data_IF_687893943697
#
_entry.id   IF_687893943697
#
_cell.length_a   1.000
_cell.length_b   1.000
_cell.length_c   1.000
_cell.angle_alpha   90.00
_cell.angle_beta   90.00
_cell.angle_gamma   90.00
#
_symmetry.space_group_name_H-M   'P 1'
#
loop_
_entity.id
_entity.type
_entity.pdbx_description
1 polymer ?
#
# COMPACT_ATOMS: atom_id res chain seq x y z
N UNK A 1 -19.38 -5.53 9.32
CA UNK A 1 -19.50 -4.78 10.63
C UNK A 1 -18.81 -4.05 11.08
N UNK A 2 -17.40 -4.87 11.10
CA UNK A 2 -17.18 -4.08 11.54
C UNK A 2 -15.82 -3.33 10.76
N UNK A 3 -15.80 -3.47 9.28
CA UNK A 3 -15.35 -2.71 8.35
C UNK A 3 -15.87 -1.83 8.07
N UNK A 4 -17.13 -1.65 7.71
CA UNK A 4 -18.01 -0.59 7.85
C UNK A 4 -18.08 0.95 8.61
N UNK A 5 -17.82 0.41 10.15
CA UNK A 5 -17.77 1.35 11.04
C UNK A 5 -15.90 1.58 11.07
N UNK A 6 -15.45 0.98 10.34
CA UNK A 6 -13.71 1.43 10.44
C UNK A 6 -13.63 2.27 9.23
N UNK A 7 -14.44 2.42 8.53
CA UNK A 7 -14.28 2.79 7.36
C UNK A 7 -14.48 4.44 7.30
N UNK A 8 -16.01 4.78 8.10
CA UNK A 8 -16.61 5.89 8.65
C UNK A 8 -15.38 6.11 9.52
N UNK A 9 -14.72 5.73 10.74
CA UNK A 9 -13.26 6.60 10.92
C UNK A 9 -12.31 6.79 10.40
N UNK A 10 -12.01 6.29 8.83
CA UNK A 10 -11.09 6.30 8.24
C UNK A 10 -11.05 7.40 7.23
N UNK A 11 -12.76 7.16 6.96
CA UNK A 11 -13.41 8.98 6.41
C UNK A 11 -12.35 10.29 7.14
N UNK A 12 -12.98 10.36 9.03
CA UNK A 12 -12.78 11.38 9.70
C UNK A 12 -11.07 11.42 9.86
N UNK A 13 -10.66 10.28 10.14
CA UNK A 13 -9.09 11.03 10.18
C UNK A 13 -8.26 11.24 8.88
N UNK A 14 -8.82 11.05 7.33
CA UNK A 14 -8.30 11.14 6.38
C UNK A 14 -8.61 13.15 6.22
N UNK A 15 -9.86 13.46 6.75
CA UNK A 15 -10.62 14.48 6.83
C UNK A 15 -9.43 15.73 7.72
N UNK A 16 -9.22 14.74 8.83
CA UNK A 16 -7.76 15.19 10.09
C UNK A 16 -6.85 15.49 9.44
N UNK A 17 -6.71 14.65 8.59
CA UNK A 17 -4.84 14.50 8.05
C UNK A 17 -4.84 15.59 6.65
N UNK A 18 -6.05 15.96 5.85
CA UNK A 18 -6.21 16.68 5.03
C UNK A 18 -6.14 18.16 5.62
N UNK A 19 -7.03 18.41 6.67
CA UNK A 19 -6.66 19.88 7.50
C UNK A 19 -5.29 20.02 8.23
N UNK A 20 -4.60 18.87 8.34
CA UNK A 20 -3.21 19.05 8.74
C UNK A 20 -2.63 19.42 8.02
N UNK A 21 -2.66 18.94 6.17
CA UNK A 21 -1.98 19.23 5.01
C UNK A 21 -2.04 20.98 4.76
N UNK A 22 -3.29 21.41 5.82
CA UNK A 22 -3.04 23.22 5.01
C UNK A 22 -2.04 24.20 5.99
N UNK A 23 -2.37 23.12 7.22
CA UNK A 23 -1.15 24.19 8.37
C UNK A 23 0.03 23.26 7.98
N UNK A 24 0.53 22.05 7.92
CA UNK A 24 1.74 22.01 8.01
C UNK A 24 2.16 21.71 5.83
N UNK A 25 3.22 22.34 6.02
CA UNK A 25 3.69 22.40 4.16
C UNK A 25 5.24 22.21 4.11
N UNK A 26 5.00 21.70 3.29
CA UNK A 26 6.46 20.94 2.50
C UNK A 26 7.41 19.84 3.68
N UNK A 27 8.23 20.42 3.86
CA UNK A 27 9.45 19.47 4.39
C UNK A 27 8.78 18.57 5.41
N UNK A 28 7.18 18.94 6.51
CA UNK A 28 6.72 19.11 7.57
C UNK A 28 5.89 17.61 7.42
N UNK A 29 5.33 17.72 6.23
CA UNK A 29 4.46 16.32 5.81
C UNK A 29 5.19 15.60 5.49
N UNK A 30 6.41 15.80 4.89
CA UNK A 30 7.41 14.05 4.16
C UNK A 30 7.95 14.13 5.31
N UNK A 31 8.07 14.63 6.72
CA UNK A 31 9.10 14.27 7.69
C UNK A 31 7.34 13.38 8.56
N UNK A 32 6.31 13.78 8.59
CA UNK A 32 5.28 12.54 9.80
C UNK A 32 4.56 11.93 8.43
N UNK A 33 5.03 11.64 7.37
CA UNK A 33 4.58 10.91 6.35
C UNK A 33 5.32 9.50 6.10
N UNK A 34 7.04 9.92 6.03
CA UNK A 34 8.21 8.82 6.78
C UNK A 34 7.73 8.33 8.01
N UNK A 35 7.76 9.06 9.08
CA UNK A 35 7.10 8.33 10.30
C UNK A 35 6.26 7.65 10.37
N UNK A 36 5.01 7.82 9.69
CA UNK A 36 3.91 6.81 10.01
C UNK A 36 4.43 5.50 8.81
N UNK A 37 4.59 5.41 7.90
CA UNK A 37 4.99 4.63 6.39
C UNK A 37 6.21 4.05 7.56
N UNK A 38 7.33 4.63 7.86
CA UNK A 38 8.35 3.68 8.90
C UNK A 38 7.88 2.68 10.14
N UNK A 39 6.64 3.42 11.27
CA UNK A 39 6.50 3.23 12.14
C UNK A 39 5.04 2.02 11.46
N UNK A 40 4.06 2.61 11.25
CA UNK A 40 2.83 1.64 10.97
C UNK A 40 2.84 0.73 9.44
N UNK A 41 3.40 1.69 8.76
CA UNK A 41 3.48 0.85 7.57
C UNK A 41 4.48 -0.15 7.19
N UNK A 42 5.82 -0.35 7.90
CA UNK A 42 6.73 -1.41 7.89
C UNK A 42 6.04 -2.54 8.56
N UNK A 43 5.43 -2.16 9.85
CA UNK A 43 5.13 -2.96 10.92
C UNK A 43 4.20 -3.65 10.44
N UNK A 44 2.86 -3.52 9.60
CA UNK A 44 1.81 -4.55 9.08
C UNK A 44 2.95 -5.86 8.61
N UNK A 45 3.92 -5.14 7.71
CA UNK A 45 3.97 -6.74 6.95
C UNK A 45 5.26 -7.51 7.59
N UNK A 46 5.72 -6.68 8.69
CA UNK A 46 6.85 -7.45 9.79
C UNK A 46 6.39 -8.99 10.97
N UNK A 47 5.21 -9.05 10.42
CA UNK A 47 4.52 -9.96 11.11
C UNK A 47 4.27 -11.32 10.24
N UNK A 48 4.38 -11.34 8.84
CA UNK A 48 4.09 -11.95 7.90
C UNK A 48 4.58 -13.18 8.36
N UNK A 49 6.19 -13.62 8.75
CA UNK A 49 6.43 -14.88 9.03
C UNK A 49 6.08 -15.38 10.39
N UNK A 50 5.49 -14.64 11.23
CA UNK A 50 4.79 -15.08 12.35
C UNK A 50 3.18 -15.44 11.83
N UNK A 51 3.05 -15.03 10.94
CA UNK A 51 1.42 -15.50 9.92
C UNK A 51 1.63 -17.00 10.16
N UNK A 52 2.79 -16.86 9.11
CA UNK A 52 3.24 -17.93 8.08
C UNK A 52 3.17 -19.39 9.28
N UNK A 53 3.84 -18.70 10.90
CA UNK A 53 4.16 -19.82 11.22
C UNK A 53 2.55 -20.70 12.02
N UNK A 54 1.61 -19.79 11.60
CA UNK A 54 0.60 -19.90 12.57
C UNK A 54 -0.07 -20.99 11.27
N UNK A 55 0.14 -20.97 10.68
CA UNK A 55 -0.90 -22.12 9.53
C UNK A 55 -0.24 -23.40 10.01
N UNK A 56 -0.91 -24.74 10.06
CA UNK A 56 -0.96 -25.75 10.87
C UNK A 56 0.18 -27.00 9.78
N UNK A 57 0.46 -26.30 8.78
CA UNK A 57 1.20 -26.85 7.77
C UNK A 57 2.53 -26.62 7.58
N UNK A 58 3.04 -25.48 8.12
CA UNK A 58 4.37 -24.77 8.35
C UNK A 58 4.83 -25.18 9.71
N UNK A 59 4.23 -25.62 11.13
CA UNK A 59 5.36 -26.39 12.22
C UNK A 59 6.21 -27.00 11.86
N UNK A 60 7.10 -27.48 11.01
CA UNK A 60 8.10 -28.01 10.46
C UNK A 60 9.10 -27.16 10.40
N UNK A 61 10.45 -27.15 11.40
CA UNK A 61 11.46 -26.52 10.84
C UNK A 61 12.23 -25.97 9.92
N UNK A 62 12.12 -27.36 8.95
CA UNK A 62 12.81 -26.97 7.54
C UNK A 62 11.67 -25.91 6.62
N UNK A 63 10.32 -25.84 7.36
CA UNK A 63 9.42 -25.14 6.35
C UNK A 63 9.51 -23.93 6.81
N UNK A 64 9.65 -23.42 8.22
CA UNK A 64 10.38 -21.96 8.51
C UNK A 64 11.69 -21.57 7.89
N UNK A 65 12.48 -22.62 8.00
CA UNK A 65 13.57 -22.24 7.33
C UNK A 65 13.54 -21.56 5.36
N UNK A 66 12.57 -22.80 5.01
CA UNK A 66 12.43 -22.45 3.45
C UNK A 66 12.37 -21.24 3.22
N UNK A 67 10.70 -21.20 4.24
CA UNK A 67 10.17 -19.51 4.31
C UNK A 67 11.01 -18.43 4.34
N UNK A 68 11.62 -18.51 5.36
CA UNK A 68 12.77 -17.47 5.55
C UNK A 68 13.54 -16.89 4.61
N UNK A 69 14.20 -18.28 3.75
CA UNK A 69 15.21 -18.08 2.98
C UNK A 69 14.47 -17.40 2.01
N UNK A 70 13.21 -17.93 1.61
CA UNK A 70 12.42 -17.31 -0.05
C UNK A 70 12.41 -15.68 0.48
N UNK A 71 11.23 -15.24 1.54
CA UNK A 71 11.81 -13.89 1.57
C UNK A 71 12.93 -13.41 1.51
N UNK A 72 13.85 -13.64 2.32
CA UNK A 72 15.52 -12.91 1.94
C UNK A 72 15.93 -13.07 0.64
N UNK A 73 15.69 -14.23 -0.20
CA UNK A 73 16.09 -14.34 -1.52
C UNK A 73 15.32 -13.35 -2.59
N UNK A 74 13.73 -13.36 -2.10
CA UNK A 74 12.67 -12.48 -2.83
C UNK A 74 13.17 -10.82 -3.11
N UNK A 75 14.03 -10.58 -1.61
CA UNK A 75 14.67 -9.15 -1.40
C UNK A 75 15.52 -8.85 -2.12
N UNK A 76 16.62 -10.20 -1.96
CA UNK A 76 17.86 -9.73 -3.10
C UNK A 76 17.42 -9.75 -4.52
N UNK A 77 16.38 -10.48 -5.16
CA UNK A 77 16.23 -10.47 -6.40
C UNK A 77 15.32 -9.26 -6.96
N UNK A 78 14.41 -8.88 -6.09
CA UNK A 78 14.50 -7.23 -6.10
C UNK A 78 14.84 -6.22 -6.12
N UNK A 79 15.92 -6.55 -5.00
CA UNK A 79 17.01 -4.99 -5.34
C UNK A 79 18.03 -5.40 -6.69
N UNK A 80 18.12 -6.85 -6.57
CA UNK A 80 19.15 -6.77 -7.67
C UNK A 80 18.24 -6.31 -9.56
N UNK A 81 16.94 -6.28 -9.34
CA UNK A 81 15.75 -5.77 -10.37
C UNK A 81 16.05 -3.89 -10.53
N UNK A 82 15.84 -3.72 -9.33
CA UNK A 82 16.38 -2.39 -9.17
C UNK A 82 17.28 -1.68 -9.55
N UNK A 83 18.59 -2.70 -9.46
CA UNK A 83 19.56 -2.28 -9.48
C UNK A 83 20.07 -1.96 -11.52
N UNK A 84 19.84 -3.13 -11.74
CA UNK A 84 19.96 -3.87 -13.57
C UNK A 84 18.70 -3.14 -14.45
N UNK A 85 17.43 -3.52 -13.98
CA UNK A 85 16.67 -3.09 -14.99
C UNK A 85 15.36 -2.15 -14.08
N UNK A 86 15.69 -1.00 -13.36
CA UNK A 86 15.18 -0.47 -12.67
C UNK A 86 13.61 -0.03 -13.25
N UNK A 87 13.59 0.03 -14.44
CA UNK A 87 12.00 0.53 -15.02
C UNK A 87 11.02 -1.08 -15.11
N UNK A 88 11.44 -2.19 -15.23
CA UNK A 88 10.64 -3.33 -14.95
C UNK A 88 10.66 -3.44 -13.64
N UNK A 89 11.31 -3.28 -12.51
CA UNK A 89 11.16 -3.66 -10.93
C UNK A 89 10.24 -2.47 -10.78
N UNK A 90 10.41 -0.70 -11.27
CA UNK A 90 9.06 -0.18 -10.90
C UNK A 90 8.24 -0.37 -11.05
N UNK A 91 7.72 -0.84 -12.65
CA UNK A 91 6.28 -1.63 -13.19
C UNK A 91 6.00 -2.38 -12.40
N UNK A 92 6.60 -3.70 -12.27
CA UNK A 92 6.52 -4.74 -11.08
C UNK A 92 6.09 -4.39 -10.07
N UNK A 93 6.63 -3.52 -9.32
CA UNK A 93 6.64 -3.05 -7.82
C UNK A 93 4.83 -2.08 -7.63
N UNK A 94 4.76 -1.48 -8.59
CA UNK A 94 3.24 -0.51 -8.87
C UNK A 94 1.96 -1.44 -8.91
N UNK A 95 2.59 -2.96 -10.37
CA UNK A 95 1.08 -3.55 -10.50
C UNK A 95 0.86 -4.62 -9.32
N UNK A 96 2.12 -5.15 -8.65
CA UNK A 96 1.68 -5.60 -7.28
C UNK A 96 1.60 -4.82 -6.21
N UNK A 97 1.74 -3.60 -6.03
CA UNK A 97 1.23 -2.89 -4.49
C UNK A 97 -0.25 -2.49 -5.31
N UNK A 98 -1.04 -2.13 -6.46
CA UNK A 98 -2.21 -2.13 -6.87
C UNK A 98 -2.65 -2.94 -6.44
N UNK A 99 -2.77 -4.02 -7.14
CA UNK A 99 -3.18 -5.79 -6.61
C UNK A 99 -3.76 -5.84 -5.85
N UNK A 100 -2.47 -5.67 -4.63
CA UNK A 100 -2.66 -6.02 -2.93
C UNK A 100 -3.26 -4.80 -2.62
N UNK A 101 -3.14 -3.82 -2.47
CA UNK A 101 -4.36 -2.68 -2.11
C UNK A 101 -6.24 -2.63 -2.37
N UNK A 102 -5.80 -3.55 -3.79
CA UNK A 102 -7.15 -3.60 -4.55
C UNK A 102 -7.64 -4.91 -3.80
N UNK A 103 -6.53 -5.92 -3.50
CA UNK A 103 -7.45 -7.26 -2.92
C UNK A 103 -7.79 -6.99 -1.25
N UNK A 104 -7.13 -6.22 -0.59
CA UNK A 104 -7.24 -6.15 0.79
C UNK A 104 -8.34 -5.04 0.49
N UNK A 105 -8.82 -3.99 0.36
CA UNK A 105 -10.03 -3.07 -0.01
C UNK A 105 -11.43 -3.87 -0.19
N UNK A 106 -11.20 -4.98 -1.47
CA UNK A 106 -12.08 -5.45 -1.71
C UNK A 106 -12.33 -7.18 -1.76
N UNK A 107 -12.08 -7.61 -0.08
CA UNK A 107 -11.70 -9.00 -0.05
C UNK A 107 -13.24 -9.39 0.73
N UNK A 108 -14.05 -8.44 1.55
CA UNK A 108 -15.23 -9.23 1.53
C UNK A 108 -16.46 -8.58 0.57
N UNK A 109 -16.43 -8.66 -0.58
CA UNK A 109 -16.85 -8.72 -1.75
C UNK A 109 -16.36 -9.41 -3.03
N UNK A 110 -16.30 -10.55 -2.82
CA UNK A 110 -15.73 -11.54 -3.87
C UNK A 110 -16.98 -12.46 -4.45
N UNK A 111 -16.49 -12.29 -5.90
CA UNK A 111 -17.47 -13.20 -6.65
C UNK A 111 -16.72 -14.76 -6.73
N UNK A 112 -17.74 -15.71 -7.10
CA UNK A 112 -17.05 -17.13 -7.70
C UNK A 112 -16.25 -16.89 -8.83
N UNK A 113 -16.22 -16.28 -9.46
CA UNK A 113 -14.95 -15.74 -10.43
C UNK A 113 -13.52 -14.97 -10.43
N UNK A 114 -12.76 -15.90 -9.47
CA UNK A 114 -11.47 -15.83 -9.33
C UNK A 114 -11.02 -14.91 -10.69
N UNK A 115 -10.95 -15.09 -12.01
CA UNK A 115 -10.13 -13.98 -12.77
C UNK A 115 -10.73 -12.46 -12.55
N UNK A 116 -12.46 -12.68 -12.47
CA UNK A 116 -13.06 -11.73 -12.12
C UNK A 116 -12.47 -10.48 -11.15
N UNK A 117 -12.68 -11.11 -10.20
CA UNK A 117 -11.95 -10.67 -8.88
C UNK A 117 -10.64 -9.84 -8.44
N UNK A 118 -9.75 -10.83 -9.71
CA UNK A 118 -8.21 -10.50 -9.85
C UNK A 118 -8.03 -9.05 -10.31
N UNK A 119 -8.97 -8.72 -11.77
CA UNK A 119 -9.01 -8.11 -12.72
C UNK A 119 -9.47 -6.85 -11.90
N UNK A 120 -10.43 -6.71 -11.13
CA UNK A 120 -11.35 -5.87 -10.12
C UNK A 120 -10.44 -5.38 -9.04
N UNK A 121 -9.69 -6.03 -8.24
CA UNK A 121 -8.27 -5.76 -7.71
C UNK A 121 -7.24 -4.41 -8.27
N UNK A 122 -7.12 -5.49 -9.64
CA UNK A 122 -5.78 -4.70 -9.62
C UNK A 122 -5.94 -2.90 -10.80
N UNK A 123 -7.32 -2.97 -11.35
CA UNK A 123 -8.09 -1.99 -12.09
C UNK A 123 -8.34 -0.90 -10.44
N UNK A 124 -8.99 -1.57 -9.62
CA UNK A 124 -9.41 -0.63 -8.09
C UNK A 124 -7.48 0.09 -8.17
N UNK A 125 -6.63 -0.52 -7.27
CA UNK A 125 -5.60 -0.20 -7.14
C UNK A 125 -4.77 0.74 -7.99
N UNK A 126 -4.88 0.40 -8.81
CA UNK A 126 -3.95 0.90 -10.57
C UNK A 126 -4.87 2.41 -10.68
N UNK A 127 -6.19 1.85 -10.67
CA UNK A 127 -6.98 3.99 -10.29
C UNK A 127 -6.72 4.16 -9.36
N UNK A 128 -6.23 4.43 -7.83
CA UNK A 128 -5.98 4.83 -6.47
C UNK A 128 -4.61 5.17 -6.57
N UNK A 129 -3.56 4.94 -7.32
CA UNK A 129 -2.08 4.88 -7.35
C UNK A 129 -2.06 5.74 -8.41
N UNK A 130 -2.50 5.55 -10.11
CA UNK A 130 -2.82 6.84 -10.99
C UNK A 130 -3.34 8.08 -11.21
N UNK A 131 -4.36 7.97 -9.80
CA UNK A 131 -4.74 9.00 -9.61
C UNK A 131 -3.96 10.07 -8.51
N UNK A 132 -3.25 9.29 -7.90
CA UNK A 132 -1.83 9.92 -6.99
C UNK A 132 -0.87 10.70 -7.46
N UNK A 133 -0.32 9.73 -8.39
CA UNK A 133 0.62 9.67 -9.73
C UNK A 133 0.36 11.48 -10.41
N UNK A 134 -1.05 11.16 -11.10
CA UNK A 134 -1.49 12.00 -12.03
C UNK A 134 -1.98 13.51 -11.57
N UNK A 135 -2.18 13.45 -9.83
CA UNK A 135 -2.49 14.86 -9.12
C UNK A 135 -1.00 15.39 -8.91
N UNK A 136 -0.01 14.48 -8.72
CA UNK A 136 1.65 15.40 -8.10
C UNK A 136 2.31 14.61 -8.87
N UNK A 137 2.33 15.40 -10.65
CA UNK A 137 3.07 14.52 -11.65
C UNK A 137 4.07 15.04 -11.55
N UNK A 138 4.69 16.68 -11.17
CA UNK A 138 6.01 16.71 -11.28
C UNK A 138 6.77 15.54 -10.19
N UNK A 139 6.22 15.82 -8.85
CA UNK A 139 7.19 14.86 -7.69
C UNK A 139 7.40 13.58 -8.56
N UNK A 140 6.27 13.07 -8.84
CA UNK A 140 6.17 11.55 -9.53
C UNK A 140 7.28 11.40 -10.43
N UNK A 141 7.64 12.31 -11.37
CA UNK A 141 8.06 12.29 -12.74
C UNK A 141 9.42 12.39 -12.57
N UNK A 142 9.88 13.16 -10.90
CA UNK A 142 11.39 13.13 -10.27
C UNK A 142 11.74 11.88 -9.93
N UNK A 143 11.34 11.52 -9.37
CA UNK A 143 10.85 9.86 -8.65
C UNK A 143 11.45 9.07 -9.67
N UNK A 144 10.67 9.19 -10.22
CA UNK A 144 10.56 8.18 -11.82
C UNK A 144 12.18 8.12 -12.11
N UNK A 145 12.39 9.08 -12.53
CA UNK A 145 13.41 9.92 -13.25
C UNK A 145 14.81 9.67 -12.40
N UNK A 146 14.97 10.19 -11.08
CA UNK A 146 15.61 9.73 -10.30
C UNK A 146 15.83 8.27 -9.84
N UNK A 147 14.84 7.24 -10.42
CA UNK A 147 15.10 5.74 -10.11
C UNK A 147 15.29 5.06 -11.37
N UNK A 148 15.13 5.38 -12.32
CA UNK A 148 14.95 4.71 -13.59
C UNK A 148 15.87 5.66 -14.58
N UNK A 149 15.95 7.12 -14.94
CA UNK A 149 16.44 7.67 -15.87
C UNK A 149 15.77 8.25 -16.89
N UNK A 150 14.10 7.33 -16.43
CA UNK A 150 13.74 7.99 -17.66
C UNK A 150 13.01 8.95 -17.66
N UNK A 151 12.15 9.81 -18.06
CA UNK A 151 11.23 10.90 -18.52
C UNK A 151 10.22 10.40 -19.27
N UNK A 152 9.51 10.80 -18.09
CA UNK A 152 7.44 10.08 -18.63
C UNK A 152 6.64 11.55 -18.68
N UNK A 153 5.85 11.43 -20.06
CA UNK A 153 4.99 12.39 -20.17
C UNK A 153 4.16 12.28 -18.86
N UNK A 154 3.87 13.27 -17.91
CA UNK A 154 2.27 13.21 -17.36
C UNK A 154 1.31 12.87 -17.72
N UNK A 155 0.98 13.01 -19.28
CA UNK A 155 -0.20 12.79 -19.68
C UNK A 155 -0.75 11.33 -19.45
N UNK A 156 0.56 10.48 -19.59
CA UNK A 156 0.32 8.43 -19.28
C UNK A 156 -0.30 8.61 -18.12
N UNK A 157 -0.14 9.61 -16.76
CA UNK A 157 -0.76 9.24 -14.97
C UNK A 157 -2.08 9.02 -15.66
N UNK A 158 -2.58 10.24 -16.22
CA UNK A 158 -4.19 10.23 -16.47
C UNK A 158 -4.96 8.96 -17.22
N UNK A 159 -4.22 9.10 -18.50
CA UNK A 159 -4.41 8.30 -19.35
C UNK A 159 -4.95 7.01 -18.74
N UNK A 160 -3.46 5.93 -18.02
CA UNK A 160 -3.53 4.76 -17.14
C UNK A 160 -5.01 5.04 -16.21
N UNK A 161 -5.14 6.28 -15.73
CA UNK A 161 -5.68 6.15 -14.06
C UNK A 161 -7.25 6.45 -14.83
N UNK A 162 -7.53 6.90 -15.90
CA UNK A 162 -9.31 6.75 -16.49
C UNK A 162 -9.04 5.54 -17.12
N UNK A 163 -8.48 5.00 -17.84
CA UNK A 163 -8.27 3.53 -18.34
C UNK A 163 -8.98 2.48 -17.27
N UNK A 164 -8.14 2.56 -16.53
CA UNK A 164 -8.31 1.66 -15.23
C UNK A 164 -10.22 2.27 -14.13
N UNK A 165 -9.91 3.32 -14.04
CA UNK A 165 -11.19 3.80 -13.19
C UNK A 165 -12.38 3.29 -14.03
N UNK A 166 -12.29 3.67 -15.42
CA UNK A 166 -13.58 3.37 -16.38
C UNK A 166 -13.62 1.61 -15.80
N UNK A 167 -12.40 0.45 -16.27
CA UNK A 167 -12.66 -1.06 -16.09
C UNK A 167 -13.33 -1.30 -14.64
N UNK A 168 -12.85 -0.35 -13.71
CA UNK A 168 -13.46 -0.58 -12.36
C UNK A 168 -14.83 -0.30 -12.11
N UNK A 169 -15.45 0.64 -12.43
CA UNK A 169 -16.49 1.28 -12.40
C UNK A 169 -17.34 0.05 -13.36
N UNK A 170 -17.43 -0.28 -14.18
CA UNK A 170 -18.10 -1.35 -14.88
C UNK A 170 -17.50 -2.88 -14.83
N UNK A 171 -17.08 -2.92 -14.00
CA UNK A 171 -16.32 -4.10 -13.00
C UNK A 171 -17.69 -3.94 -11.73
N UNK A 172 -17.64 -2.74 -11.12
CA UNK A 172 -18.71 -2.57 -10.15
C UNK A 172 -20.17 -2.40 -10.15
N UNK A 173 -20.72 -2.17 -11.37
CA UNK A 173 -21.78 -2.03 -11.91
C UNK A 173 -22.25 -3.72 -12.04
N UNK A 174 -21.42 -4.36 -12.80
CA UNK A 174 -21.63 -5.76 -13.22
C UNK A 174 -21.79 -6.53 -11.76
N UNK A 175 -20.63 -5.86 -10.73
CA UNK A 175 -21.15 -7.04 -9.35
C UNK A 175 -22.69 -6.58 -8.68
N UNK A 176 -23.12 -5.12 -8.74
CA UNK A 176 -24.34 -4.48 -8.12
C UNK A 176 -25.33 -5.49 -8.74
N UNK A 177 -25.81 -5.13 -10.29
CA UNK A 177 -26.23 -5.99 -11.19
C UNK A 177 -26.68 -7.81 -10.89
N UNK A 178 -25.51 -8.37 -10.32
CA UNK A 178 -25.18 -9.40 -9.74
C UNK A 178 -25.52 -9.35 -8.47
N UNK A 179 -25.93 -8.32 -7.58
CA UNK A 179 -25.94 -8.80 -6.32
C UNK A 179 -25.04 -8.98 -5.33
N UNK A 180 -23.66 -8.96 -5.98
CA UNK A 180 -22.40 -9.11 -5.00
C UNK A 180 -22.11 -7.46 -4.04
N UNK A 181 -22.78 -6.95 -4.26
CA UNK A 181 -22.22 -5.60 -3.94
C UNK A 181 -23.73 -5.11 -4.44
N UNK A 182 -23.65 -3.57 -3.02
CA UNK A 182 -25.56 -2.89 -2.83
C UNK A 182 -25.13 -1.68 -3.77
N UNK A 183 -26.50 -1.41 -4.20
CA UNK A 183 -25.97 0.37 -4.91
C UNK A 183 -25.15 1.25 -4.29
N UNK A 184 -25.66 1.29 -2.77
CA UNK A 184 -24.80 2.15 -1.58
C UNK A 184 -23.63 1.72 -1.53
N UNK A 185 -23.18 0.63 -1.49
CA UNK A 185 -21.83 0.00 -1.52
C UNK A 185 -20.67 1.02 -2.98
N UNK A 186 -21.38 0.84 -3.72
CA UNK A 186 -20.96 1.55 -4.96
C UNK A 186 -20.58 2.88 -5.24
N UNK A 187 -21.56 3.63 -4.80
CA UNK A 187 -22.06 4.94 -4.19
C UNK A 187 -20.82 5.48 -3.71
N UNK A 188 -20.56 4.66 -2.14
CA UNK A 188 -19.82 5.30 -1.20
C UNK A 188 -18.19 4.82 -1.71
N UNK A 189 -18.16 4.16 -2.61
CA UNK A 189 -16.83 3.29 -3.32
C UNK A 189 -16.05 4.85 -4.36
N UNK A 190 -17.31 4.99 -5.02
CA UNK A 190 -17.19 6.45 -6.03
C UNK A 190 -16.90 7.57 -4.94
N UNK A 191 -17.54 7.60 -3.86
CA UNK A 191 -17.17 8.92 -3.03
C UNK A 191 -15.85 9.10 -2.68
N UNK A 192 -15.36 7.56 -2.12
CA UNK A 192 -13.92 7.69 -1.51
C UNK A 192 -12.85 8.04 -2.65
N UNK A 193 -12.95 7.32 -4.20
CA UNK A 193 -12.09 7.76 -4.75
C UNK A 193 -12.00 9.58 -4.81
N UNK A 194 -13.36 10.43 -4.85
CA UNK A 194 -13.82 11.44 -4.63
C UNK A 194 -12.56 12.14 -3.49
N UNK A 195 -12.85 11.65 -2.19
CA UNK A 195 -12.28 12.26 -1.21
C UNK A 195 -10.84 12.08 -1.30
N UNK A 196 -10.43 10.69 -2.06
CA UNK A 196 -8.66 10.78 -2.28
C UNK A 196 -8.38 11.46 -3.13
N UNK A 197 -9.20 12.08 -4.53
CA UNK A 197 -8.27 13.08 -5.30
C UNK A 197 -8.56 14.46 -4.86
N UNK A 198 -9.49 14.82 -3.85
CA UNK A 198 -9.30 16.05 -2.58
C UNK A 198 -7.90 15.92 -1.84
N UNK A 199 -7.51 14.93 -1.07
CA UNK A 199 -6.37 14.74 -0.98
C UNK A 199 -5.15 14.73 -1.34
N UNK A 200 -4.97 13.82 -2.39
CA UNK A 200 -3.83 13.95 -3.46
C UNK A 200 -3.89 15.52 -3.81
N UNK A 201 -4.92 16.07 -4.39
CA UNK A 201 -4.64 17.26 -5.08
C UNK A 201 -4.65 18.46 -3.92
N UNK A 202 -4.14 17.97 -2.96
CA UNK A 202 -3.76 19.22 -1.74
C UNK A 202 -2.79 18.97 -0.39
N UNK A 203 -2.10 17.69 -0.70
CA UNK A 203 -1.37 17.16 0.06
C UNK A 203 0.10 17.06 -0.86
N UNK A 204 1.00 17.08 -0.23
CA UNK A 204 2.41 16.40 -1.48
C UNK A 204 2.40 15.02 -1.74
N UNK A 205 3.57 14.40 -2.47
CA UNK A 205 3.22 13.37 -2.87
C UNK A 205 3.00 12.02 -1.67
N UNK A 206 4.67 12.20 -0.65
CA UNK A 206 4.31 11.09 -0.13
C UNK A 206 3.33 11.62 0.86
N UNK A 207 3.12 12.69 1.78
CA UNK A 207 1.78 12.93 2.80
C UNK A 207 0.61 12.34 2.46
N UNK A 208 0.02 12.06 0.94
CA UNK A 208 -1.20 12.11 0.59
C UNK A 208 -0.87 10.20 0.36
N UNK A 209 0.13 9.82 -0.10
CA UNK A 209 0.75 8.22 -0.44
C UNK A 209 0.19 7.83 1.32
N UNK A 210 0.90 8.29 2.03
CA UNK A 210 1.51 7.90 3.52
C UNK A 210 -0.48 8.00 4.11
N UNK A 211 -0.93 9.07 4.30
CA UNK A 211 -2.85 9.06 4.11
C UNK A 211 -3.39 7.32 3.59
N UNK A 212 -3.41 7.76 2.71
CA UNK A 212 -4.18 6.29 2.03
C UNK A 212 -3.36 5.19 2.36
N UNK A 213 -1.98 4.75 2.67
CA UNK A 213 -1.00 3.57 2.86
C UNK A 213 -1.80 3.42 4.17
N UNK A 214 -1.51 4.48 5.20
CA UNK A 214 -1.66 3.61 6.48
C UNK A 214 -2.99 3.72 7.08
N UNK A 215 -3.90 4.40 6.26
CA UNK A 215 -5.71 4.28 6.75
C UNK A 215 -6.21 3.38 6.42
N UNK A 216 -6.04 3.62 5.09
CA UNK A 216 -6.60 2.73 3.96
C UNK A 216 -6.28 1.09 3.38
N UNK A 217 -5.05 1.04 4.20
CA UNK A 217 -4.05 -0.14 3.88
C UNK A 217 -4.00 -0.95 5.25
N UNK A 218 -2.96 -0.47 5.71
CA UNK A 218 -1.95 -0.74 7.10
C UNK A 218 -2.73 -0.98 8.17
N UNK A 219 -3.54 0.14 8.68
CA UNK A 219 -4.60 -0.16 9.85
C UNK A 219 -5.31 -1.50 9.86
N UNK A 220 -6.29 -1.31 8.62
CA UNK A 220 -6.92 -2.92 8.43
C UNK A 220 -6.36 -3.95 8.22
N UNK A 221 -5.44 -4.45 7.58
CA UNK A 221 -4.80 -5.39 7.69
C UNK A 221 -3.96 -5.44 9.58
N UNK A 222 -3.39 -4.54 9.99
CA UNK A 222 -2.62 -5.02 11.14
C UNK A 222 -4.13 -5.30 12.42
N UNK A 223 -5.40 -5.10 11.62
CA UNK A 223 -6.70 -5.80 12.64
C UNK A 223 -7.00 -6.71 12.21
N UNK A 224 -6.83 -7.25 10.89
CA UNK A 224 -7.17 -8.20 10.19
C UNK A 224 -6.00 -9.09 10.86
N UNK A 225 -4.66 -8.86 11.06
CA UNK A 225 -4.21 -9.80 11.25
C UNK A 225 -3.62 -10.24 13.04
N UNK A 226 -4.32 -9.04 13.48
CA UNK A 226 -4.64 -9.82 15.10
C UNK A 226 -5.91 -10.41 15.35
N UNK A 227 -7.21 -9.95 14.71
CA UNK A 227 -8.24 -10.92 14.50
C UNK A 227 -7.79 -12.24 13.98
N UNK A 228 -6.75 -12.63 13.50
CA UNK A 228 -6.68 -13.93 12.68
C UNK A 228 -5.18 -14.48 13.82
N UNK A 229 -4.66 -13.84 14.42
CA UNK A 229 -3.17 -14.12 15.46
C UNK A 229 -4.18 -14.42 16.64
N UNK A 230 -5.10 -13.47 16.93
CA UNK A 230 -5.19 -13.24 18.54
C UNK A 230 -6.87 -13.73 19.35
N UNK A 231 -7.72 -13.62 17.91
CA UNK A 231 -9.19 -14.25 17.80
C UNK A 231 -9.82 -12.85 18.11
N UNK A 232 -9.36 -11.96 18.79
CA UNK A 232 -9.84 -10.53 18.69
C UNK A 232 -9.07 -8.96 18.74
N UNK A 233 -9.49 -7.97 18.36
CA UNK A 233 -9.03 -6.85 17.97
C UNK A 233 -9.19 -5.84 19.50
N UNK A 234 -8.36 -5.91 20.38
CA UNK A 234 -8.15 -4.69 21.18
C UNK A 234 -6.61 -4.40 21.13
N UNK A 235 -6.71 -3.26 22.34
CA UNK A 235 -5.42 -2.78 22.47
C UNK A 235 -4.43 -3.75 23.41
N UNK A 236 -4.99 -4.95 24.08
CA UNK A 236 -3.84 -6.07 24.97
C UNK A 236 -3.18 -7.07 23.15
N UNK A 237 -4.04 -6.87 22.27
CA UNK A 237 -3.65 -7.76 21.24
C UNK A 237 -2.97 -6.80 20.52
N UNK A 238 -3.41 -5.20 20.07
CA UNK A 238 -1.93 -4.91 19.44
C UNK A 238 -0.83 -4.72 20.39
N UNK A 239 -1.20 -4.78 21.47
CA UNK A 239 0.77 -4.96 22.15
C UNK A 239 1.26 -6.12 22.02
N UNK A 240 0.40 -7.49 22.13
CA UNK A 240 1.21 -8.29 21.39
C UNK A 240 1.47 -8.57 20.50
N UNK A 241 0.78 -7.83 19.21
CA UNK A 241 1.57 -7.55 17.93
C UNK A 241 2.39 -7.05 17.40
N UNK A 242 2.41 -5.66 18.45
CA UNK A 242 3.93 -4.76 17.90
C UNK A 242 5.00 -5.65 18.68
N UNK A 243 4.54 -6.39 19.86
CA UNK A 243 6.18 -7.10 20.50
C UNK A 243 6.48 -8.21 19.19
N UNK A 244 5.40 -8.74 18.77
CA UNK A 244 5.91 -10.35 17.77
C UNK A 244 6.29 -9.39 16.31
N UNK A 245 6.18 -8.28 16.32
CA UNK A 245 6.36 -7.97 15.08
C UNK A 245 7.92 -7.09 14.89
N UNK A 246 8.62 -6.57 16.45
CA UNK A 246 9.50 -5.45 16.64
C UNK A 246 10.99 -5.95 16.29
N UNK A 247 11.24 -7.40 16.12
CA UNK A 247 12.53 -7.44 15.70
C UNK A 247 12.36 -7.47 13.83
N UNK A 248 11.66 -7.98 13.37
CA UNK A 248 11.85 -7.95 12.50
C UNK A 248 11.78 -6.24 11.39
N UNK A 249 10.29 -5.54 11.98
CA UNK A 249 10.87 -4.01 11.84
C UNK A 249 11.75 -3.15 12.28
N UNK A 250 12.77 -3.64 13.23
CA UNK A 250 13.82 -2.95 13.66
C UNK A 250 15.05 -3.63 12.43
N UNK A 251 14.79 -5.03 12.10
CA UNK A 251 15.85 -5.37 11.22
C UNK A 251 15.94 -4.72 9.76
N UNK A 252 13.96 -4.48 9.33
CA UNK A 252 13.88 -3.48 8.01
C UNK A 252 14.53 -2.26 7.96
N UNK A 253 14.14 -1.65 9.49
CA UNK A 253 14.68 -0.58 9.39
C UNK A 253 16.08 -0.07 9.78
N UNK A 254 16.56 -0.98 10.22
CA UNK A 254 18.30 -1.08 10.32
C UNK A 254 18.70 -0.98 9.19
N UNK A 255 18.51 -2.31 8.41
CA UNK A 255 18.85 -2.53 6.87
C UNK A 255 19.23 -1.32 6.14
N UNK A 256 17.47 -0.58 6.02
CA UNK A 256 17.03 0.52 5.38
C UNK A 256 18.41 1.27 5.51
N UNK A 257 18.32 2.00 6.98
CA UNK A 257 19.46 2.84 7.44
C UNK A 257 20.78 2.97 6.72
N UNK A 258 21.11 1.48 6.54
CA UNK A 258 22.58 0.93 6.11
C UNK A 258 22.75 1.25 4.92
N UNK A 259 21.57 0.62 4.15
CA UNK A 259 21.87 0.75 2.83
C UNK A 259 21.63 2.48 2.41
N UNK A 260 21.43 3.12 2.92
CA UNK A 260 20.90 4.60 2.73
C UNK A 260 22.23 5.42 2.63
N UNK A 261 23.03 4.69 4.23
CA UNK A 261 23.98 5.73 4.36
C UNK A 261 25.42 5.09 3.44
N UNK A 262 24.84 3.59 2.63
CA UNK A 262 26.19 3.35 2.35
C UNK A 262 25.92 3.53 0.42
N UNK A 263 24.52 3.80 0.03
CA UNK A 263 24.38 4.45 -0.78
C UNK A 263 24.61 6.21 -1.04
N UNK A 264 24.94 6.68 0.16
CA UNK A 264 24.82 8.20 -0.21
C UNK A 264 26.34 8.58 -0.36
N UNK A 265 27.35 7.56 0.20
CA UNK A 265 28.66 7.32 0.49
C UNK A 265 29.19 7.24 -1.12
N UNK A 266 28.71 6.51 -2.27
CA UNK A 266 28.81 5.96 -3.09
C UNK A 266 28.26 6.95 -3.78
N UNK A 267 27.05 7.71 -3.77
CA UNK A 267 26.70 8.91 -4.91
C UNK A 267 27.26 10.19 -4.62
N UNK A 268 28.22 10.45 -4.11
CA UNK A 268 29.53 11.27 -3.80
C UNK A 268 30.96 10.56 -4.65
N UNK A 269 30.56 9.63 -4.97
CA UNK A 269 32.25 8.97 -6.00
C UNK A 269 31.60 8.67 -7.44
N UNK A 270 30.00 9.25 -7.78
CA UNK A 270 29.90 9.58 -9.21
C UNK A 270 30.08 10.74 -9.47
N UNK A 271 31.24 11.18 -11.05
CA UNK A 271 31.05 12.37 -11.34
C UNK A 271 30.11 13.10 -11.68
#
# INVERSE_FOLDING_TARGET
FYTMKYKEKAILITFFSLWLSVYFKGPTQEVFALFLIFSLGIMHGSNDLFLISKFKTTSKPLKLVFFFSSYILTVLVASLLFYYIPIFALSGFIIFSAFHFGEQHWNEAKTKNLNFNRFLFLNYGLSVLFLLFALNSNATIEIIFALTGLLINEIWFSWIFFLNITLFIVQAIIMTYKTYITWQELLFELFLIIVFAIVFKTATLIWAFAIYFIFWHSIPSIFEQQSFLYGEVSFKTFIKYVKSSFLIWLISISSMLILFIWLKDEAILLP
#
